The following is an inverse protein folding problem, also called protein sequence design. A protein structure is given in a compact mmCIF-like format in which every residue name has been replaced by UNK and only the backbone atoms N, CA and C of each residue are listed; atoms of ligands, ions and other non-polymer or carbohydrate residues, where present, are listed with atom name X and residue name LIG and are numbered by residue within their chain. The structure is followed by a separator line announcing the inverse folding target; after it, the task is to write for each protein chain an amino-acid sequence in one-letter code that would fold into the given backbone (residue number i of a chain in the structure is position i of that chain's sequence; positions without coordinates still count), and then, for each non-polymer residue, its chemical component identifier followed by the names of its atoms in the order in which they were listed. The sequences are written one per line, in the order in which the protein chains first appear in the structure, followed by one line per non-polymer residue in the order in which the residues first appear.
data_IF_836435016105
#
_entry.id   IF_836435016105
#
_cell.length_a   1.000
_cell.length_b   1.000
_cell.length_c   1.000
_cell.angle_alpha   90.00
_cell.angle_beta   90.00
_cell.angle_gamma   90.00
#
_symmetry.space_group_name_H-M   'P 1'
#
loop_
_entity.id
_entity.type
_entity.pdbx_description
1 polymer ?
#
# COMPACT_ATOMS: atom_id res chain seq x y z
N UNK A 1 -16.36 -8.30 -1.14
CA UNK A 1 -15.40 -8.96 -1.81
C UNK A 1 -14.99 -8.83 -2.77
N UNK A 2 -15.64 -8.69 -4.35
CA UNK A 2 -15.65 -7.93 -5.56
C UNK A 2 -14.91 -6.67 -5.54
N UNK A 3 -15.30 -5.73 -4.70
CA UNK A 3 -14.41 -4.87 -4.56
C UNK A 3 -12.71 -4.85 -4.62
N UNK A 4 -12.18 -5.48 -3.67
CA UNK A 4 -11.23 -6.08 -2.89
C UNK A 4 -10.43 -6.63 -4.05
N UNK A 5 -11.14 -7.69 -4.79
CA UNK A 5 -10.66 -8.73 -6.16
C UNK A 5 -10.03 -7.86 -6.73
N UNK A 6 -10.87 -6.54 -7.52
CA UNK A 6 -10.89 -5.66 -8.43
C UNK A 6 -9.86 -4.55 -8.71
N UNK A 7 -9.41 -4.22 -6.80
CA UNK A 7 -8.17 -3.37 -6.60
C UNK A 7 -6.87 -4.31 -6.70
N UNK A 8 -7.00 -5.90 -6.07
CA UNK A 8 -5.67 -6.21 -6.63
C UNK A 8 -4.83 -6.31 -7.67
N UNK A 9 -6.10 -6.70 -9.02
CA UNK A 9 -6.05 -6.75 -10.04
C UNK A 9 -5.58 -5.22 -10.49
N UNK A 10 -5.82 -3.97 -10.26
CA UNK A 10 -5.47 -2.82 -10.21
C UNK A 10 -4.07 -2.74 -10.15
N UNK A 11 -3.75 -2.91 -8.42
CA UNK A 11 -2.17 -2.72 -8.09
C UNK A 11 -1.51 -3.83 -8.65
N UNK A 12 -1.50 -4.80 -8.97
CA UNK A 12 -1.05 -5.67 -9.42
C UNK A 12 0.16 -5.23 -10.97
N UNK A 13 -0.88 -4.37 -11.53
CA UNK A 13 -0.46 -3.79 -12.79
C UNK A 13 0.73 -2.72 -12.20
N UNK A 14 -0.20 -1.87 -11.22
CA UNK A 14 0.73 -0.87 -11.33
C UNK A 14 1.83 -0.95 -10.49
N UNK A 15 2.96 -1.65 -10.24
CA UNK A 15 4.32 -2.73 -10.02
C UNK A 15 4.86 -1.94 -11.57
N UNK A 16 4.82 -2.62 -12.04
CA UNK A 16 5.33 -2.96 -13.63
C UNK A 16 5.37 -1.32 -14.00
N UNK A 17 4.37 -0.59 -14.06
CA UNK A 17 3.56 0.56 -14.77
C UNK A 17 4.94 1.53 -14.32
N UNK A 18 4.98 1.25 -12.59
CA UNK A 18 5.87 2.38 -12.17
C UNK A 18 7.35 2.04 -12.70
N UNK A 19 7.91 1.02 -12.64
CA UNK A 19 9.32 0.81 -12.63
C UNK A 19 9.36 0.78 -13.99
N UNK A 20 8.85 0.13 -14.88
CA UNK A 20 8.98 0.27 -16.69
C UNK A 20 8.64 1.72 -17.17
N UNK A 21 7.30 2.26 -16.77
CA UNK A 21 7.06 3.50 -17.84
C UNK A 21 6.95 4.98 -16.81
N UNK A 22 7.60 4.90 -15.62
CA UNK A 22 7.97 6.50 -14.88
C UNK A 22 8.88 6.17 -13.99
N UNK A 23 10.13 5.07 -14.56
CA UNK A 23 11.50 4.90 -14.72
C UNK A 23 12.21 6.92 -15.35
N UNK A 24 12.96 7.21 -14.23
CA UNK A 24 13.89 8.33 -14.22
C UNK A 24 13.06 9.52 -14.08
N UNK A 25 11.44 9.38 -13.48
CA UNK A 25 10.91 10.83 -13.00
C UNK A 25 10.80 10.47 -11.56
N UNK A 26 11.25 12.10 -11.05
CA UNK A 26 11.05 12.28 -9.29
C UNK A 26 10.06 11.05 -8.84
N UNK A 27 10.58 10.29 -8.18
CA UNK A 27 9.34 9.89 -6.98
C UNK A 27 8.27 10.83 -6.48
N UNK A 28 8.99 11.44 -5.37
CA UNK A 28 7.90 12.61 -5.15
C UNK A 28 7.39 13.47 -5.76
N UNK A 29 7.43 13.61 -6.73
CA UNK A 29 6.60 14.37 -7.84
C UNK A 29 5.42 13.18 -8.11
N UNK A 30 5.69 12.22 -9.02
CA UNK A 30 4.80 11.26 -9.11
C UNK A 30 4.14 10.94 -8.05
N UNK A 31 4.53 11.16 -7.08
CA UNK A 31 3.30 10.90 -5.73
C UNK A 31 2.84 11.50 -5.81
N UNK A 32 3.05 12.65 -5.84
CA UNK A 32 1.87 14.21 -5.82
C UNK A 32 1.25 14.70 -6.53
N UNK A 33 1.25 14.07 -7.97
CA UNK A 33 0.54 14.15 -9.03
C UNK A 33 -0.20 12.75 -8.95
N UNK A 34 -0.43 11.49 -8.91
CA UNK A 34 -0.99 11.05 -8.09
C UNK A 34 -2.07 10.80 -7.38
N UNK A 35 -1.31 11.46 -6.11
CA UNK A 35 -2.45 12.13 -4.80
C UNK A 35 -3.43 13.01 -5.48
N UNK A 36 -2.88 14.02 -6.36
CA UNK A 36 -3.62 15.35 -6.90
C UNK A 36 -4.52 14.75 -7.61
N UNK A 37 -4.47 13.35 -8.66
CA UNK A 37 -5.32 13.11 -9.15
C UNK A 37 -6.53 11.64 -8.80
N UNK A 38 -6.39 10.95 -7.75
CA UNK A 38 -7.05 10.62 -6.41
C UNK A 38 -7.78 11.63 -6.20
N UNK A 39 -7.45 12.72 -5.41
CA UNK A 39 -8.41 14.21 -4.86
C UNK A 39 -9.27 14.60 -6.05
N UNK A 40 -8.93 14.80 -7.27
CA UNK A 40 -10.28 15.35 -8.01
C UNK A 40 -11.20 14.46 -8.28
N UNK A 41 -10.67 12.74 -8.22
CA UNK A 41 -11.86 11.83 -8.48
C UNK A 41 -13.01 12.10 -7.29
N UNK A 42 -12.64 12.21 -5.79
CA UNK A 42 -13.67 12.70 -4.94
C UNK A 42 -13.95 14.33 -4.84
N UNK A 43 -13.40 15.02 -5.22
CA UNK A 43 -13.84 16.22 -5.28
C UNK A 43 -15.32 16.43 -5.53
N UNK A 44 -15.53 15.63 -6.75
CA UNK A 44 -17.50 16.20 -6.53
C UNK A 44 -17.94 15.93 -5.68
N UNK A 45 -17.46 14.63 -5.10
CA UNK A 45 -18.54 14.25 -3.60
C UNK A 45 -18.36 14.93 -2.76
N UNK A 46 -17.30 16.13 -2.35
CA UNK A 46 -17.09 16.51 -1.50
C UNK A 46 -18.27 17.49 -0.52
N UNK A 47 -18.78 17.22 0.42
CA UNK A 47 -19.72 18.28 1.08
C UNK A 47 -19.26 18.99 2.45
N UNK A 48 -18.50 20.00 2.47
CA UNK A 48 -17.86 20.72 3.85
C UNK A 48 -18.38 20.45 5.24
N UNK A 49 -19.47 20.57 4.87
CA UNK A 49 -21.15 20.96 6.20
C UNK A 49 -21.29 19.71 6.55
N UNK A 50 -20.81 18.55 6.39
CA UNK A 50 -21.38 16.80 6.51
C UNK A 50 -20.58 16.56 8.08
N UNK A 51 -19.44 17.18 7.62
CA UNK A 51 -18.60 16.45 8.75
C UNK A 51 -18.15 17.68 9.99
N UNK A 52 -18.00 17.04 10.90
CA UNK A 52 -17.21 17.85 12.21
C UNK A 52 -15.66 18.05 12.02
N UNK A 53 -15.36 19.43 12.68
CA UNK A 53 -14.13 19.78 11.87
C UNK A 53 -12.83 18.72 12.65
N UNK A 54 -13.46 18.32 13.57
CA UNK A 54 -12.31 17.45 14.12
C UNK A 54 -12.00 15.81 13.59
N UNK A 55 -13.36 15.19 13.34
CA UNK A 55 -13.79 14.60 12.29
C UNK A 55 -12.45 14.70 10.68
N UNK A 56 -12.67 15.88 10.07
CA UNK A 56 -12.44 16.50 9.07
C UNK A 56 -10.41 16.22 9.51
N UNK A 57 -9.96 16.81 10.46
CA UNK A 57 -9.09 16.41 10.63
C UNK A 57 -7.71 15.31 11.08
N UNK A 58 -9.21 14.55 11.15
CA UNK A 58 -8.48 13.38 11.64
C UNK A 58 -8.34 12.17 10.50
N UNK A 59 -9.45 12.66 9.51
CA UNK A 59 -9.48 11.75 8.32
C UNK A 59 -8.26 12.17 7.71
N UNK A 60 -7.92 13.54 7.39
CA UNK A 60 -6.83 14.14 6.81
C UNK A 60 -5.77 13.81 7.44
N UNK A 61 -5.06 13.78 8.75
CA UNK A 61 -4.09 12.88 9.24
C UNK A 61 -3.85 11.18 8.95
N UNK A 62 -5.03 10.23 8.61
CA UNK A 62 -5.06 9.36 8.41
C UNK A 62 -4.74 9.60 6.73
N UNK A 63 -5.11 10.38 5.73
CA UNK A 63 -4.10 10.81 4.75
C UNK A 63 -3.14 10.75 4.38
N UNK A 64 -2.20 11.73 5.63
CA UNK A 64 -1.07 12.02 5.28
C UNK A 64 -0.15 10.36 5.72
N UNK A 65 -0.70 9.84 6.72
CA UNK A 65 0.44 8.46 6.83
C UNK A 65 -0.55 7.68 6.05
N UNK A 66 -1.56 6.94 5.46
CA UNK A 66 -1.89 6.10 4.74
C UNK A 66 -1.32 6.21 3.23
N UNK A 67 -1.53 7.49 2.56
CA UNK A 67 -1.34 7.74 1.29
C UNK A 67 -0.57 8.56 0.99
N UNK A 68 -0.28 9.54 1.82
CA UNK A 68 1.02 10.42 1.53
C UNK A 68 2.17 10.61 1.79
N UNK A 69 2.66 10.04 3.21
CA UNK A 69 4.23 9.49 3.11
C UNK A 69 4.53 7.95 3.11
N UNK A 70 3.33 7.34 3.13
CA UNK A 70 3.54 5.45 2.06
C UNK A 70 3.64 5.59 0.91
N UNK A 71 2.96 7.06 -0.19
CA UNK A 71 3.40 6.98 -1.46
C UNK A 71 4.74 7.71 -1.55
N UNK A 72 5.22 8.36 -0.86
CA UNK A 72 6.73 8.83 -1.19
C UNK A 72 8.16 8.12 -1.09
N UNK A 73 7.83 7.44 -0.13
CA UNK A 73 8.56 6.07 0.73
C UNK A 73 8.38 4.62 -0.84
N UNK A 74 6.90 4.08 -0.45
CA UNK A 74 6.74 3.43 -1.99
C UNK A 74 7.56 3.67 -3.07
N UNK A 75 7.06 5.03 -3.69
CA UNK A 75 7.99 5.23 -5.08
C UNK A 75 9.38 5.78 -4.81
N UNK A 76 9.98 5.97 -4.13
CA UNK A 76 10.94 5.98 -3.99
C UNK A 76 11.82 4.78 -3.69
N UNK A 77 11.13 3.54 -3.46
CA UNK A 77 11.27 2.07 -3.06
C UNK A 77 12.03 1.24 -4.59
N UNK A 78 11.30 2.05 -5.36
CA UNK A 78 11.60 1.58 -7.27
C UNK A 78 13.35 2.13 -7.52
N UNK A 79 13.70 2.99 -6.85
CA UNK A 79 15.22 3.95 -7.35
C UNK A 79 15.76 2.31 -6.42
N UNK A 80 15.88 1.72 -5.87
CA UNK A 80 16.76 0.76 -5.60
C UNK A 80 16.19 -0.62 -5.57
N UNK A 81 14.70 -0.77 -5.98
CA UNK A 81 14.09 -2.08 -6.23
C UNK A 81 13.59 -2.22 -7.37
N UNK A 82 13.58 -3.77 -7.61
CA UNK A 82 12.73 -3.84 -9.04
C UNK A 82 11.05 -4.21 -8.44
N UNK A 83 10.01 -4.25 -9.64
CA UNK A 83 8.80 -4.17 -9.48
C UNK A 83 8.84 -5.38 -8.65
N UNK A 84 8.75 -6.61 -9.24
CA UNK A 84 8.74 -7.75 -8.63
C UNK A 84 9.28 -7.82 -7.28
N UNK A 85 10.58 -7.59 -6.61
CA UNK A 85 10.81 -7.21 -5.74
C UNK A 85 10.26 -6.32 -4.83
N UNK A 86 10.01 -5.72 -5.41
CA UNK A 86 8.96 -4.07 -4.51
C UNK A 86 7.59 -4.88 -3.97
N UNK A 87 6.91 -5.45 -5.21
CA UNK A 87 5.62 -6.31 -4.86
C UNK A 87 5.42 -7.26 -3.68
N UNK A 88 7.09 -8.05 -4.03
CA UNK A 88 7.48 -9.27 -2.73
C UNK A 88 7.20 -8.44 -1.35
N UNK A 89 7.66 -7.46 -1.20
CA UNK A 89 8.21 -6.92 0.12
C UNK A 89 6.77 -6.27 0.64
N UNK A 90 5.94 -5.76 -0.36
CA UNK A 90 4.60 -5.63 0.15
C UNK A 90 3.82 -6.77 0.98
N UNK A 91 4.04 -7.90 1.08
CA UNK A 91 3.53 -8.81 1.25
C UNK A 91 3.48 -9.06 2.89
N UNK A 92 4.00 -8.09 3.45
CA UNK A 92 4.41 -8.22 5.24
C UNK A 92 3.43 -6.94 5.33
N UNK A 93 2.82 -6.34 4.60
CA UNK A 93 1.58 -5.34 5.12
C UNK A 93 0.46 -6.24 5.93
N UNK A 94 -0.01 -7.06 5.50
CA UNK A 94 -0.95 -8.24 6.63
C UNK A 94 -0.57 -7.99 8.39
N UNK A 95 0.94 -8.63 8.47
CA UNK A 95 2.05 -8.46 9.21
C UNK A 95 1.95 -7.42 10.14
N UNK A 96 1.82 -6.29 9.46
CA UNK A 96 1.81 -5.14 10.61
C UNK A 96 0.27 -4.77 10.93
N UNK A 97 -0.59 -4.91 10.08
CA UNK A 97 -2.10 -4.59 10.05
C UNK A 97 -2.59 -5.92 11.81
N UNK A 98 -2.08 -7.10 11.33
CA UNK A 98 -2.12 -7.73 12.74
C UNK A 98 -1.16 -7.41 14.02
N UNK A 99 -0.23 -6.99 13.89
CA UNK A 99 0.59 -6.43 14.92
C UNK A 99 0.27 -4.99 15.67
N UNK A 100 -0.04 -4.19 14.65
CA UNK A 100 -0.76 -3.09 15.21
C UNK A 100 -2.09 -2.78 15.64
N UNK A 101 -2.74 -3.85 15.14
CA UNK A 101 -4.39 -4.39 15.66
C UNK A 101 -4.18 -5.02 17.48
N UNK A 102 -3.77 -6.39 17.17
CA UNK A 102 -2.89 -6.31 18.63
C UNK A 102 -2.60 -5.87 19.49
N UNK A 103 -1.80 -4.64 19.26
CA UNK A 103 -0.92 -3.38 20.23
C UNK A 103 -2.26 -2.52 20.21
N UNK A 104 -2.80 -1.82 19.65
CA UNK A 104 -4.35 -1.08 20.25
C UNK A 104 -5.47 -2.05 21.09
N UNK A 105 -5.45 -3.12 21.05
CA UNK A 105 -6.47 -3.89 21.91
C UNK A 105 -5.32 -4.48 22.74
N UNK A 106 -4.39 -4.27 22.97
CA UNK A 106 -3.43 -4.61 24.50
C UNK A 106 -3.63 -6.05 24.25
N UNK A 107 -3.42 -6.85 23.01
CA UNK A 107 -3.12 -8.71 23.00
C UNK A 107 -2.02 -8.78 22.21
N UNK A 108 -1.14 -9.27 23.31
CA UNK A 108 0.02 -9.78 22.27
C UNK A 108 -0.51 -11.55 21.87
N UNK A 109 0.07 -11.46 20.44
CA UNK A 109 -0.16 -12.76 19.96
C UNK A 109 1.27 -13.30 19.42
N UNK A 110 1.86 -14.89 19.98
CA UNK A 110 2.85 -15.22 19.49
C UNK A 110 2.93 -15.10 18.31
N UNK A 111 1.96 -15.84 17.46
CA UNK A 111 1.66 -16.13 16.54
C UNK A 111 2.17 -14.67 15.02
N UNK A 112 2.06 -13.89 15.41
CA UNK A 112 2.14 -12.15 14.79
C UNK A 112 3.49 -12.11 15.04
N UNK A 113 3.90 -12.44 16.09
CA UNK A 113 5.94 -12.65 16.59
C UNK A 113 6.59 -13.80 15.02
N UNK A 114 6.15 -15.11 15.66
CA UNK A 114 6.38 -16.11 14.14
C UNK A 114 6.17 -15.23 12.97
N UNK A 115 4.98 -15.04 12.23
CA UNK A 115 4.97 -14.56 11.23
C UNK A 115 6.27 -13.11 10.83
N UNK A 116 6.19 -12.36 11.59
CA UNK A 116 7.09 -11.75 11.43
C UNK A 116 8.63 -11.96 10.81
N UNK A 117 8.90 -13.31 11.82
CA UNK A 117 10.18 -13.44 11.80
C UNK A 117 10.43 -14.69 10.84
N UNK A 118 9.30 -15.43 9.89
CA UNK A 118 9.02 -15.96 8.51
C UNK A 118 9.23 -14.85 7.58
N UNK A 119 8.45 -14.04 8.00
CA UNK A 119 8.31 -12.61 6.75
C UNK A 119 10.00 -12.14 6.32
N UNK A 120 10.93 -11.92 7.49
CA UNK A 120 12.34 -11.62 7.68
C UNK A 120 13.07 -12.90 6.79
N UNK A 121 12.79 -13.89 7.15
CA UNK A 121 13.50 -14.74 6.64
C UNK A 121 13.49 -15.26 5.14
N UNK A 122 12.00 -14.68 4.88
CA UNK A 122 11.81 -15.07 3.31
C UNK A 122 12.07 -13.80 2.39
N UNK A 123 12.13 -12.42 3.17
CA UNK A 123 12.61 -11.49 2.57
C UNK A 123 14.27 -11.43 2.75
N UNK A 124 15.15 -11.81 3.53
CA UNK A 124 16.62 -12.61 3.37
C UNK A 124 16.87 -13.34 2.17
N UNK A 125 16.33 -14.38 1.96
CA UNK A 125 16.58 -15.44 0.94
C UNK A 125 16.67 -14.18 -0.34
N UNK A 126 15.42 -13.50 -0.76
CA UNK A 126 15.23 -12.88 -1.46
C UNK A 126 16.29 -11.68 -1.88
N UNK A 127 16.91 -11.14 -1.11
CA UNK A 127 18.39 -10.11 -1.01
C UNK A 127 19.37 -11.21 -0.87
N UNK A 128 19.46 -12.36 -0.59
CA UNK A 128 20.60 -13.13 -0.87
C UNK A 128 21.09 -12.80 -2.39
N UNK A 129 21.79 -12.12 -2.46
CA UNK A 129 23.26 -12.07 -3.47
C UNK A 129 22.80 -10.75 -4.95
N UNK A 130 24.29 -10.47 -5.41
CA UNK A 130 24.83 -9.64 -6.69
C UNK A 130 24.54 -8.51 -6.76
N UNK A 131 23.80 -7.61 -6.00
CA UNK A 131 23.67 -6.18 -6.12
C UNK A 131 24.56 -5.75 -4.73
N UNK A 132 25.49 -4.30 -3.97
CA UNK A 132 25.68 -4.08 -3.38
C UNK A 132 24.79 -4.53 -1.89
N UNK A 133 24.63 -5.38 -0.97
CA UNK A 133 23.62 -5.64 -0.15
C UNK A 133 23.11 -4.22 0.48
N UNK A 134 23.74 -3.28 0.55
CA UNK A 134 23.27 -1.68 1.22
C UNK A 134 21.88 -1.01 0.53
N UNK A 135 22.11 -1.15 -0.95
CA UNK A 135 21.41 -0.58 -2.08
C UNK A 135 19.77 -1.33 -1.70
N UNK A 136 19.88 -2.90 -1.53
CA UNK A 136 18.97 -3.58 -1.40
C UNK A 136 18.12 -3.73 0.23
N UNK A 137 18.83 -3.49 0.90
CA UNK A 137 18.43 -3.77 2.18
C UNK A 137 17.96 -2.08 2.18
N UNK A 138 18.52 -0.87 1.96
CA UNK A 138 18.01 0.14 1.94
C UNK A 138 16.56 0.32 1.34
N UNK A 139 16.28 0.00 0.13
CA UNK A 139 14.85 -0.25 -0.22
C UNK A 139 14.23 -1.05 0.26
N UNK A 140 14.72 -2.15 0.42
CA UNK A 140 13.32 -3.18 1.13
C UNK A 140 12.97 -2.25 2.83
N UNK A 141 13.76 -1.52 3.40
CA UNK A 141 13.64 -1.05 4.43
C UNK A 141 12.53 -0.01 4.30
N UNK A 142 12.74 0.77 3.21
CA UNK A 142 11.91 2.13 2.85
C UNK A 142 10.27 1.37 2.47
N UNK A 143 10.35 0.16 1.62
CA UNK A 143 8.80 -0.59 1.86
C UNK A 143 8.35 -1.01 2.99
N UNK A 144 9.28 -1.52 4.15
CA UNK A 144 8.90 -1.31 4.95
C UNK A 144 8.01 -0.01 5.95
N UNK A 145 8.38 0.66 5.96
CA UNK A 145 8.33 2.16 6.36
C UNK A 145 6.81 2.52 5.79
N UNK A 146 7.00 2.04 4.02
CA UNK A 146 5.68 2.32 3.61
C UNK A 146 4.22 1.79 4.40
N UNK A 147 4.75 -0.16 4.26
CA UNK A 147 3.66 -0.63 4.06
C UNK A 147 3.02 -0.35 5.83
N UNK A 148 4.01 0.03 7.06
CA UNK A 148 3.42 0.19 8.11
C UNK A 148 2.82 1.72 7.93
N UNK A 149 3.19 2.58 7.57
CA UNK A 149 2.15 3.66 7.40
C UNK A 149 0.78 3.66 6.58
N UNK A 150 0.72 2.50 6.09
CA UNK A 150 -0.57 1.91 4.66
C UNK A 150 -1.27 1.42 6.05
N UNK A 151 -0.75 0.20 6.54
CA UNK A 151 -1.19 -0.78 7.97
C UNK A 151 -1.41 0.21 8.94
N UNK A 152 -1.20 1.47 9.58
CA UNK A 152 -1.27 2.06 10.46
C UNK A 152 -2.89 3.42 9.96
N UNK A 153 -2.84 3.77 8.90
CA UNK A 153 -3.97 4.60 8.06
C UNK A 153 -5.24 3.53 8.27
N UNK A 154 -5.00 2.34 7.75
CA UNK A 154 -6.12 1.40 7.36
C UNK A 154 -6.39 1.30 8.65
N UNK A 155 -6.13 0.63 9.35
CA UNK A 155 -6.30 0.46 11.04
C UNK A 155 -7.19 1.85 11.26
N UNK A 156 -6.67 2.54 11.43
CA UNK A 156 -7.07 3.85 12.07
C UNK A 156 -8.48 4.12 11.10
N UNK A 157 -8.63 3.90 9.52
CA UNK A 157 -9.68 4.05 9.24
C UNK A 157 -11.05 3.27 9.74
N UNK A 158 -10.86 1.82 9.76
CA UNK A 158 -11.40 1.08 9.80
C UNK A 158 -11.99 1.56 11.08
N UNK A 159 -11.20 2.08 12.28
CA UNK A 159 -12.35 2.75 13.52
C UNK A 159 -12.41 3.79 13.59
N UNK A 160 -12.41 4.56 12.81
CA UNK A 160 -13.01 5.93 12.70
C UNK A 160 -14.31 5.66 12.11
N UNK A 161 -14.69 5.21 11.06
CA UNK A 161 -15.76 4.80 9.83
C UNK A 161 -17.14 4.69 10.75
N UNK A 162 -17.00 3.59 11.39
CA UNK A 162 -18.35 3.61 12.10
C UNK A 162 -18.68 4.84 13.15
N UNK A 163 -17.72 5.69 13.48
CA UNK A 163 -17.81 6.75 14.10
C UNK A 163 -18.47 7.82 13.86
N UNK A 164 -17.97 8.20 12.13
CA UNK A 164 -19.10 9.20 11.90
C UNK A 164 -20.06 8.99 11.29
N UNK A 165 -21.15 9.98 10.84
CA UNK A 165 -22.50 10.36 10.63
C UNK A 165 -22.99 10.05 9.53
N UNK A 166 -23.95 8.68 9.78
CA UNK A 166 -24.65 7.97 8.90
C UNK A 166 -24.96 8.58 7.18
N UNK A 167 -25.22 10.06 7.96
CA UNK A 167 -25.86 10.53 6.28
C UNK A 167 -24.84 10.55 5.57
N UNK A 168 -23.58 10.81 6.07
CA UNK A 168 -22.90 10.95 5.23
C UNK A 168 -21.79 9.75 4.22
N UNK A 169 -21.83 9.94 3.02
CA UNK A 169 -21.28 8.97 1.81
C UNK A 169 -20.20 8.68 1.65
N UNK A 170 -19.76 7.47 2.02
CA UNK A 170 -18.12 6.83 1.64
C UNK A 170 -17.46 7.42 0.97
N UNK A 171 -18.12 7.79 -0.09
CA UNK A 171 -17.11 8.70 -1.61
C UNK A 171 -17.15 10.04 -0.65
N UNK A 172 -17.62 10.70 -0.23
CA UNK A 172 -17.66 12.09 0.34
C UNK A 172 -16.86 12.47 1.70
N UNK A 173 -16.52 10.75 2.20
CA UNK A 173 -15.61 11.01 3.51
C UNK A 173 -14.26 10.82 2.84
N UNK A 174 -14.30 10.03 2.25
CA UNK A 174 -12.84 9.76 1.52
C UNK A 174 -12.14 10.77 0.55
N UNK A 175 -12.89 12.00 0.65
CA UNK A 175 -11.80 13.24 0.06
C UNK A 175 -11.20 13.94 0.80
N UNK A 176 -11.34 13.65 2.52
CA UNK A 176 -10.62 14.04 3.16
C UNK A 176 -8.84 13.43 3.35
N UNK A 177 -9.00 12.10 3.69
CA UNK A 177 -7.84 11.53 3.36
C UNK A 177 -7.27 11.80 2.34
N UNK A 178 -7.80 11.91 1.07
CA UNK A 178 -7.19 12.11 0.23
C UNK A 178 -6.21 13.89 0.22
N UNK A 179 -7.30 14.33 0.36
CA UNK A 179 -6.78 16.45 0.62
C UNK A 179 -5.81 15.90 1.68
N UNK A 180 -5.69 15.59 2.59
CA UNK A 180 -4.24 15.28 3.83
C UNK A 180 -3.27 14.97 3.16
N UNK A 181 -3.45 13.52 2.32
CA UNK A 181 -1.99 13.07 1.44
C UNK A 181 -1.80 14.12 0.63
N UNK A 182 -2.58 15.05 -0.28
CA UNK A 182 -1.79 16.00 -1.02
C UNK A 182 -1.40 17.25 -0.77
N UNK A 183 -1.59 17.71 0.58
CA UNK A 183 -0.65 18.77 1.61
C UNK A 183 0.35 17.76 2.00
N UNK A 184 0.42 16.67 2.26
CA UNK A 184 1.66 16.11 2.55
C UNK A 184 2.51 15.96 1.77
N UNK A 185 2.38 15.55 0.71
CA UNK A 185 3.27 15.10 -0.58
C UNK A 185 3.59 16.78 -1.57
N UNK A 186 2.70 17.64 -1.39
CA UNK A 186 2.53 18.74 -2.28
C UNK A 186 3.86 19.48 -1.08
N UNK A 187 3.79 19.42 0.09
CA UNK A 187 4.84 20.31 1.15
C UNK A 187 5.94 19.44 0.23
N UNK A 188 6.04 17.96 0.86
CA UNK A 188 7.28 17.02 0.31
C UNK A 188 8.41 17.26 -0.92
N UNK A 189 7.71 17.44 -2.06
CA UNK A 189 7.70 17.71 -3.21
C UNK A 189 8.16 19.11 -3.68
N UNK A 190 7.73 20.36 -2.69
CA UNK A 190 7.84 21.59 -2.55
C UNK A 190 9.67 21.53 -1.90
N UNK A 191 9.20 21.10 -1.24
CA UNK A 191 11.01 21.35 -0.69
C UNK A 191 12.34 20.04 -1.17
N UNK A 192 11.71 18.73 -1.88
CA UNK A 192 12.75 18.00 -2.55
C UNK A 192 12.59 17.24 -4.04
N UNK A 193 11.63 18.22 -4.64
CA UNK A 193 11.42 17.77 -6.54
C UNK A 193 12.04 19.10 -7.02
N UNK A 194 12.93 18.96 -8.18
CA UNK A 194 12.86 19.79 -8.96
C UNK A 194 12.08 19.97 -10.17
N UNK A 195 10.80 21.04 -9.95
CA UNK A 195 9.86 20.76 -11.13
C UNK A 195 10.20 21.53 -12.20
N UNK A 196 11.06 22.10 -12.15
CA UNK A 196 11.72 22.33 -13.49
C UNK A 196 12.33 21.09 -14.53
N UNK A 197 12.72 19.99 -13.77
CA UNK A 197 13.17 19.04 -14.43
C UNK A 197 12.45 18.01 -14.75
N UNK A 198 11.00 18.21 -14.15
CA UNK A 198 10.05 17.19 -13.69
C UNK A 198 9.47 17.50 -15.75
N UNK A 199 9.66 16.99 -16.23
CA UNK A 199 8.99 16.74 -17.70
C UNK A 199 8.60 15.81 -17.98
N UNK A 200 7.53 15.02 -17.90
CA UNK A 200 6.68 14.29 -18.32
C UNK A 200 6.73 14.05 -19.72
N UNK A 201 6.34 12.82 -20.56
CA UNK A 201 6.11 12.68 -21.91
C UNK A 201 4.17 12.58 -21.91
N UNK A 202 3.44 12.08 -22.80
CA UNK A 202 2.20 12.56 -23.23
C UNK A 202 2.24 11.05 -22.60
N UNK A 203 2.75 9.92 -22.95
CA UNK A 203 2.74 8.74 -22.67
C UNK A 203 2.10 8.35 -20.77
N UNK A 204 3.89 8.82 -20.37
CA UNK A 204 4.11 9.20 -18.95
C UNK A 204 2.94 9.60 -18.01
N UNK A 205 2.07 11.62 -18.87
CA UNK A 205 0.90 11.21 -18.52
C UNK A 205 -0.17 10.41 -18.29
N UNK A 206 -0.86 9.79 -19.37
CA UNK A 206 -1.10 8.51 -19.22
C UNK A 206 -1.20 8.08 -18.36
N UNK A 207 0.00 7.32 -18.16
CA UNK A 207 0.16 6.42 -17.11
C UNK A 207 0.27 7.15 -15.38
N UNK A 208 0.48 8.22 -15.16
CA UNK A 208 0.10 9.16 -14.04
C UNK A 208 -1.21 9.17 -13.76
N UNK A 209 -2.16 9.74 -14.60
CA UNK A 209 -3.61 9.53 -14.43
C UNK A 209 -4.06 8.07 -14.47
N UNK A 210 -3.85 7.18 -15.26
CA UNK A 210 -4.11 5.74 -14.90
C UNK A 210 -4.23 5.54 -13.97
N UNK A 211 -2.45 5.39 -12.87
CA UNK A 211 -2.57 5.33 -11.67
C UNK A 211 -2.94 6.49 -10.39
N UNK A 212 -3.18 7.52 -10.65
CA UNK A 212 -4.03 8.34 -9.73
C UNK A 212 -5.29 8.09 -9.93
N UNK A 213 -5.71 8.32 -10.66
CA UNK A 213 -7.64 8.63 -11.12
C UNK A 213 -7.91 6.67 -10.38
N UNK A 214 -7.51 5.94 -11.05
CA UNK A 214 -7.97 4.16 -10.90
C UNK A 214 -6.86 4.09 -9.91
N UNK A 215 -5.86 3.37 -10.01
CA UNK A 215 -5.08 2.71 -8.70
C UNK A 215 -5.25 3.52 -7.35
N UNK A 216 -4.68 5.34 -7.27
CA UNK A 216 -4.72 5.45 -5.88
C UNK A 216 -6.41 5.85 -5.90
N UNK A 217 -7.32 6.47 -6.70
CA UNK A 217 -8.49 7.17 -6.07
C UNK A 217 -9.41 6.27 -6.17
N UNK A 218 -9.44 5.32 -6.82
CA UNK A 218 -10.94 4.21 -6.74
C UNK A 218 -9.91 3.29 -5.97
N UNK A 219 -8.85 2.54 -6.68
CA UNK A 219 -7.95 1.54 -5.78
C UNK A 219 -8.38 1.80 -4.21
N UNK A 220 -8.01 2.66 -3.60
CA UNK A 220 -8.24 3.17 -2.23
C UNK A 220 -9.38 3.27 -1.83
N UNK A 221 -10.17 4.10 -2.32
CA UNK A 221 -11.32 4.39 -1.87
C UNK A 221 -12.12 2.37 -1.56
N UNK A 222 -11.91 1.42 -2.89
CA UNK A 222 -12.24 0.68 -2.67
C UNK A 222 -11.89 -0.44 -1.96
N UNK A 223 -10.52 -0.50 -1.21
CA UNK A 223 -9.95 -1.31 -0.35
C UNK A 223 -10.42 -0.39 0.56
N UNK A 224 -10.18 0.60 1.40
CA UNK A 224 -10.74 1.20 2.68
C UNK A 224 -12.35 0.67 2.85
N UNK A 225 -13.57 1.07 1.57
CA UNK A 225 -14.66 0.67 1.50
C UNK A 225 -14.84 -0.84 2.03
N UNK A 226 -14.20 -1.76 1.26
CA UNK A 226 -14.01 -3.08 1.38
C UNK A 226 -13.80 -3.58 2.86
N UNK A 227 -12.55 -3.13 3.67
CA UNK A 227 -11.51 -3.20 5.13
C UNK A 227 -12.90 -3.27 6.01
N UNK A 228 -13.57 -2.04 5.67
CA UNK A 228 -14.48 -2.01 6.58
C UNK A 228 -15.85 -2.76 6.82
N UNK A 229 -16.39 -3.71 5.57
CA UNK A 229 -17.06 -4.64 5.53
C UNK A 229 -16.59 -5.80 5.61
N UNK A 230 -15.45 -6.49 5.37
CA UNK A 230 -14.90 -7.89 5.81
C UNK A 230 -13.87 -7.83 7.36
N UNK A 231 -13.67 -9.21 7.33
CA UNK A 231 -13.35 -9.45 8.52
C UNK A 231 -11.49 -9.02 8.29
N UNK A 232 -10.49 -9.33 9.37
CA UNK A 232 -9.10 -8.94 8.75
C UNK A 232 -8.47 -10.28 8.49
N UNK A 233 -8.52 -11.51 8.53
CA UNK A 233 -8.34 -12.65 7.65
C UNK A 233 -8.93 -13.16 6.04
N UNK A 234 -9.95 -12.19 5.69
CA UNK A 234 -10.43 -11.85 4.22
C UNK A 234 -9.82 -10.81 3.79
N UNK A 235 -9.53 -9.47 4.39
CA UNK A 235 -8.34 -8.76 3.80
C UNK A 235 -7.32 -8.88 3.59
N UNK A 236 -6.73 -9.55 4.51
CA UNK A 236 -5.20 -10.23 4.61
C UNK A 236 -5.30 -10.98 2.77
N UNK A 237 -5.92 -12.04 2.71
CA UNK A 237 -6.09 -12.70 2.00
C UNK A 237 -5.78 -11.74 0.31
N UNK A 238 -6.98 -10.71 0.41
CA UNK A 238 -6.86 -10.05 -0.66
C UNK A 238 -5.61 -9.07 -0.61
N UNK A 239 -5.20 -8.48 0.19
CA UNK A 239 -4.27 -7.84 -0.04
C UNK A 239 -2.84 -8.65 -0.61
N UNK A 240 -2.65 -9.55 0.11
CA UNK A 240 -1.46 -10.93 -0.95
C UNK A 240 -1.82 -11.26 -1.60
N UNK A 241 -3.08 -11.37 -2.73
CA UNK A 241 -3.30 -11.29 -4.10
C UNK A 241 -2.48 -10.84 -4.99
N UNK A 242 -2.82 -9.78 -4.24
CA UNK A 242 -1.73 -8.88 -5.14
C UNK A 242 -0.51 -9.16 -6.00
N UNK A 243 0.41 -9.89 -4.74
CA UNK A 243 2.06 -10.06 -4.80
C UNK A 243 1.93 -11.16 -6.38
N UNK A 244 1.57 -12.26 -5.89
CA UNK A 244 1.69 -13.39 -6.91
C UNK A 244 1.43 -12.78 -8.81
N UNK A 245 0.02 -11.67 -8.50
CA UNK A 245 -0.14 -11.29 -9.51
C UNK A 245 0.99 -10.01 -10.22
N UNK A 246 1.18 -9.18 -9.04
CA UNK A 246 2.17 -8.28 -9.44
C UNK A 246 3.32 -8.91 -9.69
N UNK A 247 4.06 -9.67 -9.25
CA UNK A 247 5.27 -10.66 -9.92
C UNK A 247 5.30 -11.41 -10.98
N UNK A 248 3.93 -11.83 -11.27
CA UNK A 248 3.61 -12.42 -12.73
C UNK A 248 3.42 -11.07 -13.83
N UNK A 249 3.04 -9.80 -13.05
CA UNK A 249 2.40 -9.08 -14.21
C UNK A 249 4.22 -8.39 -14.50
N UNK A 250 5.07 -8.70 -13.82
CA UNK A 250 6.22 -7.45 -13.67
C UNK A 250 7.23 -8.15 -15.06
N UNK A 251 7.02 -10.08 -14.65
CA UNK A 251 7.62 -10.41 -15.51
C UNK A 251 7.57 -10.68 -16.63
N UNK A 252 6.25 -11.33 -17.13
CA UNK A 252 5.41 -11.17 -18.34
C UNK A 252 5.45 -10.18 -19.14
N UNK A 253 4.66 -8.58 -18.60
CA UNK A 253 4.34 -7.70 -19.81
C UNK A 253 5.45 -6.52 -19.49
N UNK A 254 6.60 -6.45 -18.03
CA UNK A 254 7.60 -5.75 -18.19
C UNK A 254 8.73 -6.16 -18.11
N UNK A 255 9.42 -7.62 -19.18
CA UNK A 255 10.43 -8.16 -18.93
C UNK A 255 11.44 -7.85 -17.82
N UNK A 256 10.92 -7.94 -16.75
CA UNK A 256 11.53 -7.97 -15.52
C UNK A 256 13.00 -9.30 -15.79
N UNK A 257 13.60 -9.16 -15.05
CA UNK A 257 14.49 -11.16 -14.83
C UNK A 257 14.86 -10.69 -13.34
N UNK A 258 14.23 -11.74 -12.81
CA UNK A 258 14.94 -12.46 -11.35
C UNK A 258 15.93 -12.45 -11.06
N UNK A 259 16.44 -12.41 -10.41
CA UNK A 259 18.33 -12.71 -10.14
C UNK A 259 17.95 -14.00 -9.64
N UNK A 260 16.98 -14.77 -9.36
CA UNK A 260 17.19 -16.67 -9.11
C UNK A 260 15.43 -16.72 -9.11
N UNK A 261 15.24 -17.38 -9.92
CA UNK A 261 13.85 -18.05 -9.79
C UNK A 261 13.49 -18.68 -8.73
N UNK A 262 14.57 -19.87 -8.24
CA UNK A 262 14.51 -20.58 -7.55
C UNK A 262 14.44 -19.75 -5.68
N UNK A 263 14.93 -19.02 -5.68
CA UNK A 263 14.91 -18.18 -4.53
C UNK A 263 13.49 -16.94 -4.78
N UNK A 264 13.14 -16.52 -5.75
CA UNK A 264 11.87 -15.85 -5.45
C UNK A 264 10.66 -16.75 -4.88
N UNK A 265 10.56 -18.16 -5.60
CA UNK A 265 9.88 -19.28 -5.07
C UNK A 265 9.94 -19.09 -3.46
N UNK A 266 10.69 -19.53 -3.33
CA UNK A 266 10.82 -19.98 -1.42
C UNK A 266 11.04 -18.75 -0.85
N UNK A 267 11.50 -17.37 -1.40
CA UNK A 267 10.94 -16.04 -0.23
C UNK A 267 9.37 -16.16 -0.65
N UNK A 268 8.88 -15.99 -1.88
CA UNK A 268 7.30 -16.51 -1.56
C UNK A 268 6.77 -17.32 -1.01
N UNK A 269 6.67 -18.52 -0.81
CA UNK A 269 6.32 -19.56 0.21
C UNK A 269 6.32 -19.64 1.16
N UNK A 270 8.32 -18.72 1.61
CA UNK A 270 8.36 -18.31 2.89
C UNK A 270 7.13 -17.09 3.49
N UNK A 271 6.81 -16.49 2.53
CA UNK A 271 5.98 -15.28 3.02
C UNK A 271 4.33 -15.22 3.02
N UNK A 272 3.86 -16.21 2.06
CA UNK A 272 3.01 -17.13 2.00
C UNK A 272 3.04 -17.67 3.53
N UNK A 273 3.39 -18.50 4.03
CA UNK A 273 3.48 -19.15 5.30
C UNK A 273 3.44 -18.19 6.52
N UNK A 274 4.15 -16.86 6.14
CA UNK A 274 3.87 -16.26 7.37
C UNK A 274 2.45 -15.75 7.59
N UNK A 275 1.80 -14.92 6.64
CA UNK A 275 0.78 -14.76 6.50
C UNK A 275 -0.34 -15.48 6.89
N UNK A 276 -0.38 -16.90 6.05
CA UNK A 276 -1.30 -17.63 7.26
C UNK A 276 -0.96 -18.12 8.53
N UNK A 277 0.21 -18.55 9.09
CA UNK A 277 0.68 -18.30 10.57
C UNK A 277 0.02 -16.97 11.43
N UNK A 278 0.08 -16.02 10.53
CA UNK A 278 -0.43 -14.69 11.25
C UNK A 278 -1.94 -14.85 11.56
N UNK A 279 -3.04 -15.13 10.79
CA UNK A 279 -4.28 -15.09 10.07
C UNK A 279 -4.82 -16.44 10.81
N UNK A 280 -3.66 -17.65 10.94
CA UNK A 280 -4.58 -18.65 11.54
C UNK A 280 -5.11 -18.83 13.10
N UNK A 281 -6.44 -18.91 12.96
CA UNK A 281 -7.65 -19.16 14.34
C UNK A 281 -7.52 -20.18 14.70
N UNK A 282 -6.68 -20.60 16.29
CA UNK A 282 -6.99 -21.90 16.23
C UNK A 282 -8.69 -22.13 16.76
N UNK A 283 -8.99 -23.46 16.10
CA UNK A 283 -10.53 -23.49 15.98
C UNK A 283 -11.10 -23.48 18.11
N UNK A 284 -12.18 -22.93 17.64
CA UNK A 284 -12.77 -22.75 19.76
C UNK A 284 -13.17 -24.43 19.49
N UNK A 285 -11.77 -24.79 19.88
CA UNK A 285 -12.27 -26.08 21.24
C UNK A 285 -13.32 -25.85 21.81
N UNK A 286 -14.75 -26.11 21.10
CA UNK A 286 -16.36 -26.48 21.63
C UNK A 286 -16.03 -26.89 23.11
N UNK A 287 -16.35 -25.83 24.11
CA UNK A 287 -16.54 -25.97 25.34
C UNK A 287 -17.40 -27.29 25.39
N UNK A 288 -17.54 -28.73 26.00
CA UNK A 288 -18.35 -29.29 26.33
C UNK A 288 -18.54 -29.35 28.02
#
# INVERSE_FOLDING_TARGET
MFPLLSVSLLWAFSFGLIKGRLAGLDPVAVSTIRIAFAALVFLPFLRPSALPRRDVITLALIGVFQFGLMYVLYTTAFGYLEGHEVALATILTPVYVALLDAAVENRTCWRHLIAAALAVLGAAVLLWKNRTSDTIITGFLIVQGANLCFAAGQIAYKRIRPTLPAGVSDAGIFFWPCAGALVATALTSGFMTDWSAFQPTANQWGVLAYLGMLASGVGFFLWNYGATRVNTGTLAVFNNAKVPLGVACSLIFFGEQPASIPRLLISLALLIVAVVVSEWKPGNRLKT
#
